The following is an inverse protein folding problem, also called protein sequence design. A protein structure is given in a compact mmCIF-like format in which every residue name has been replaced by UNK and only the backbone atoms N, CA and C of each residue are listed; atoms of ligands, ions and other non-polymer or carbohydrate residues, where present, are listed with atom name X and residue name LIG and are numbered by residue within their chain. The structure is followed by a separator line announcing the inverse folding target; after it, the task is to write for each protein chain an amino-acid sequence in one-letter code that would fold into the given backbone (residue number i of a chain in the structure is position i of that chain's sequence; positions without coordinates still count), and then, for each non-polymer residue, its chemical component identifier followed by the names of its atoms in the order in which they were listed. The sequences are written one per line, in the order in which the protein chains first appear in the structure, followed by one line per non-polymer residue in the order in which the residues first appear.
data_IF_548996084253
#
_entry.id   IF_548996084253
#
_cell.length_a   1.000
_cell.length_b   1.000
_cell.length_c   1.000
_cell.angle_alpha   90.00
_cell.angle_beta   90.00
_cell.angle_gamma   90.00
#
_symmetry.space_group_name_H-M   'P 1'
#
loop_
_entity.id
_entity.type
_entity.pdbx_description
1 polymer ?
#
# COMPACT_ATOMS: atom_id res chain seq x y z
N UNK A 1 -5.55 -30.36 0.74
CA UNK A 1 -5.22 -30.61 -0.48
C UNK A 1 -4.08 -29.62 -0.81
N UNK A 2 -4.25 -28.65 -0.41
CA UNK A 2 -2.83 -27.33 -0.29
C UNK A 2 -1.96 -27.77 0.17
N UNK A 3 -1.58 -28.12 1.68
CA UNK A 3 -0.63 -28.82 2.40
C UNK A 3 -0.06 -29.86 1.88
N UNK A 4 -0.17 -30.66 1.31
CA UNK A 4 0.27 -32.01 1.00
C UNK A 4 1.10 -31.33 -0.87
N UNK A 5 0.69 -30.66 -1.38
CA UNK A 5 1.37 -29.73 -2.62
C UNK A 5 2.53 -28.82 -2.19
N UNK A 6 2.48 -28.42 -0.87
CA UNK A 6 3.68 -27.50 -0.47
C UNK A 6 4.99 -28.31 0.00
N UNK A 7 4.26 -29.28 0.95
CA UNK A 7 5.43 -30.13 0.84
C UNK A 7 6.01 -30.66 -0.29
N UNK A 8 5.48 -31.13 -1.18
CA UNK A 8 5.88 -31.69 -2.97
C UNK A 8 6.81 -30.71 -3.41
N UNK A 9 6.29 -29.65 -3.46
CA UNK A 9 7.22 -28.29 -4.07
C UNK A 9 8.16 -27.77 -3.40
N UNK A 10 8.57 -28.00 -2.11
CA UNK A 10 9.47 -27.96 -1.71
C UNK A 10 10.55 -29.33 -1.71
N UNK A 11 10.22 -30.46 -1.55
CA UNK A 11 10.90 -31.38 -1.96
C UNK A 11 11.31 -31.09 -3.25
N UNK A 12 10.86 -30.85 -4.38
CA UNK A 12 10.92 -30.82 -5.43
C UNK A 12 12.12 -29.49 -5.79
N UNK A 13 11.83 -28.47 -5.38
CA UNK A 13 12.79 -26.80 -5.21
C UNK A 13 14.16 -27.87 -4.70
N UNK A 14 14.28 -28.45 -3.55
CA UNK A 14 15.28 -28.77 -2.84
C UNK A 14 15.86 -29.80 -3.68
N UNK A 15 15.98 -30.77 -4.54
CA UNK A 15 16.55 -31.60 -5.42
C UNK A 15 17.07 -31.10 -6.66
N UNK A 16 16.64 -29.80 -6.84
CA UNK A 16 17.41 -29.29 -8.09
C UNK A 16 18.07 -28.45 -7.90
N UNK A 17 18.87 -28.31 -6.94
CA UNK A 17 20.06 -27.37 -6.37
C UNK A 17 20.80 -26.35 -7.75
N UNK A 18 19.83 -25.62 -7.80
CA UNK A 18 20.07 -24.59 -8.92
C UNK A 18 19.97 -23.15 -8.66
N UNK A 19 20.72 -22.21 -8.76
CA UNK A 19 20.51 -20.64 -8.93
C UNK A 19 19.46 -20.02 -10.14
N UNK A 20 19.14 -20.67 -10.96
CA UNK A 20 18.75 -20.47 -12.27
C UNK A 20 17.19 -20.11 -12.14
N UNK A 21 16.57 -19.00 -11.99
CA UNK A 21 15.16 -18.39 -12.12
C UNK A 21 14.29 -19.32 -12.77
N UNK A 22 15.05 -19.17 -14.47
CA UNK A 22 13.63 -20.04 -15.27
C UNK A 22 13.75 -21.62 -14.56
N UNK A 23 14.80 -22.40 -14.25
CA UNK A 23 14.12 -23.57 -13.53
C UNK A 23 13.34 -23.86 -12.53
N UNK A 24 13.67 -22.65 -11.27
CA UNK A 24 12.71 -22.80 -10.55
C UNK A 24 11.44 -22.66 -10.79
N UNK A 25 11.23 -21.40 -11.20
CA UNK A 25 9.93 -20.83 -12.35
C UNK A 25 8.88 -21.61 -13.03
N UNK A 26 9.69 -22.56 -13.85
CA UNK A 26 9.16 -24.09 -14.10
C UNK A 26 8.74 -25.10 -13.20
N UNK A 27 9.13 -25.05 -12.23
CA UNK A 27 8.83 -25.64 -11.17
C UNK A 27 7.68 -25.49 -9.83
N UNK A 28 7.75 -24.21 -9.84
CA UNK A 28 6.66 -23.68 -9.14
C UNK A 28 5.91 -23.47 -9.90
N UNK A 29 5.40 -23.28 -11.09
CA UNK A 29 4.41 -23.88 -12.16
C UNK A 29 3.71 -25.14 -12.34
N UNK A 30 4.77 -26.11 -11.90
CA UNK A 30 3.73 -27.28 -11.76
C UNK A 30 2.98 -28.06 -10.98
N UNK A 31 3.43 -26.99 -9.54
CA UNK A 31 2.11 -26.67 -8.62
C UNK A 31 1.51 -25.47 -8.61
N UNK A 32 1.08 -24.78 -9.56
CA UNK A 32 0.19 -23.71 -9.52
C UNK A 32 -1.23 -24.13 -10.07
N UNK A 33 -2.11 -23.69 -9.03
CA UNK A 33 -3.64 -23.93 -9.68
C UNK A 33 -4.04 -22.28 -9.93
N UNK A 34 -5.05 -22.40 -11.00
CA UNK A 34 -5.61 -21.49 -10.79
C UNK A 34 -6.50 -20.98 -9.98
N UNK A 35 -6.91 -20.26 -9.17
CA UNK A 35 -7.82 -19.77 -7.87
C UNK A 35 -9.30 -20.35 -8.50
N UNK A 36 -10.04 -20.64 -7.95
CA UNK A 36 -11.69 -20.07 -8.40
C UNK A 36 -11.84 -19.04 -7.97
N UNK A 37 -12.00 -17.55 -9.06
CA UNK A 37 -12.92 -16.34 -8.03
C UNK A 37 -14.24 -17.05 -7.08
N UNK A 38 -14.31 -16.81 -6.14
CA UNK A 38 -15.48 -16.20 -5.79
C UNK A 38 -16.14 -15.01 -6.14
N UNK A 39 -18.02 -15.76 -5.67
CA UNK A 39 -18.69 -14.72 -6.31
C UNK A 39 -18.78 -13.33 -5.71
N UNK A 40 -18.20 -13.43 -4.47
CA UNK A 40 -17.83 -11.86 -4.04
C UNK A 40 -16.50 -11.13 -4.17
N UNK A 41 -16.03 -12.11 -4.93
CA UNK A 41 -14.46 -11.15 -4.94
C UNK A 41 -14.27 -10.00 -5.25
N UNK A 42 -13.51 -9.04 -4.62
CA UNK A 42 -13.10 -7.59 -5.06
C UNK A 42 -12.80 -8.01 -6.88
N UNK A 43 -11.64 -8.95 -7.32
CA UNK A 43 -12.19 -9.11 -8.85
C UNK A 43 -12.95 -8.64 -9.73
N UNK A 44 -14.47 -9.05 -9.31
CA UNK A 44 -15.35 -8.69 -10.38
C UNK A 44 -16.10 -7.43 -9.87
N UNK A 45 -15.34 -6.28 -9.49
CA UNK A 45 -15.44 -5.18 -8.58
C UNK A 45 -14.18 -3.92 -9.10
N UNK A 46 -13.48 -4.77 -9.83
CA UNK A 46 -12.33 -3.94 -10.41
C UNK A 46 -12.53 -2.65 -11.51
N UNK A 47 -13.48 -2.86 -11.79
CA UNK A 47 -14.26 -1.56 -13.13
C UNK A 47 -14.60 -0.20 -12.21
N UNK A 48 -15.32 -0.74 -10.85
CA UNK A 48 -15.53 0.25 -10.21
C UNK A 48 -14.76 0.80 -9.41
N UNK A 49 -13.74 0.30 -9.31
CA UNK A 49 -12.55 0.31 -8.02
C UNK A 49 -11.65 1.34 -8.81
N UNK A 50 -11.31 0.95 -10.13
CA UNK A 50 -10.78 1.67 -10.80
C UNK A 50 -11.35 2.79 -11.50
N UNK A 51 -12.56 2.66 -11.45
CA UNK A 51 -13.33 4.12 -11.48
C UNK A 51 -13.34 5.25 -10.52
N UNK A 52 -13.52 4.44 -9.26
CA UNK A 52 -13.98 5.73 -8.11
C UNK A 52 -12.48 5.89 -7.41
N UNK A 53 -11.55 5.05 -7.67
CA UNK A 53 -10.02 5.51 -7.10
C UNK A 53 -8.95 6.12 -8.50
N UNK A 54 -9.72 6.74 -9.44
CA UNK A 54 -9.46 7.70 -10.42
C UNK A 54 -9.59 9.32 -9.70
N UNK A 55 -10.48 9.36 -9.06
CA UNK A 55 -10.35 11.01 -8.36
C UNK A 55 -9.75 10.88 -7.60
N UNK A 56 -9.56 12.77 -7.70
CA UNK A 56 -8.28 13.46 -7.37
C UNK A 56 -7.75 13.64 -5.90
N UNK A 57 -9.01 13.64 -5.35
CA UNK A 57 -9.31 13.97 -3.77
C UNK A 57 -10.34 12.74 -3.16
N UNK A 58 -9.92 12.21 -1.73
CA UNK A 58 -10.08 11.60 -0.88
C UNK A 58 -11.63 11.84 -0.88
N UNK A 59 -12.26 13.15 -0.20
CA UNK A 59 -13.25 13.37 -0.72
C UNK A 59 -13.76 12.88 -1.74
N UNK A 60 -13.54 12.96 -3.00
CA UNK A 60 -14.18 12.81 -4.37
C UNK A 60 -14.43 11.33 -4.38
N UNK A 61 -13.32 10.59 -3.99
CA UNK A 61 -13.05 8.63 -3.90
C UNK A 61 -14.15 8.33 -3.06
N UNK A 62 -14.49 8.93 -1.87
CA UNK A 62 -15.49 8.60 -1.44
C UNK A 62 -17.14 8.17 -1.19
N UNK A 63 -17.03 9.84 -2.14
CA UNK A 63 -18.38 10.35 -2.81
C UNK A 63 -18.86 9.11 -3.68
N UNK A 64 -17.85 8.92 -4.66
CA UNK A 64 -17.73 8.20 -5.85
C UNK A 64 -18.41 6.89 -4.74
N UNK A 65 -17.77 6.22 -4.35
CA UNK A 65 -18.14 4.79 -3.54
C UNK A 65 -19.25 5.06 -3.43
N UNK A 66 -19.69 5.98 -2.19
CA UNK A 66 -21.14 6.07 -1.84
C UNK A 66 -21.91 6.47 -2.77
N UNK A 67 -22.08 6.88 -3.72
CA UNK A 67 -22.93 7.08 -4.86
C UNK A 67 -23.13 5.65 -5.74
N UNK A 68 -22.25 4.86 -6.16
CA UNK A 68 -22.15 3.35 -5.95
C UNK A 68 -22.28 2.48 -5.05
N UNK A 69 -22.33 2.58 -4.27
CA UNK A 69 -22.94 1.38 -2.69
C UNK A 69 -24.68 1.86 -2.64
N UNK A 70 -25.50 2.89 -3.08
CA UNK A 70 -26.47 3.03 -3.26
C UNK A 70 -27.37 2.76 -4.46
N UNK A 71 -26.22 2.66 -5.84
CA UNK A 71 -26.79 1.95 -6.86
C UNK A 71 -26.90 0.39 -6.86
N UNK A 72 -26.03 -0.39 -6.52
CA UNK A 72 -25.71 -1.52 -6.39
C UNK A 72 -26.22 -2.45 -5.47
N UNK A 73 -26.69 -1.84 -4.39
CA UNK A 73 -26.50 -2.18 -2.51
C UNK A 73 -25.96 -3.27 -1.79
N UNK A 74 -24.56 -2.91 -2.71
CA UNK A 74 -23.36 -3.83 -2.34
C UNK A 74 -22.64 -3.50 -0.90
N UNK A 75 -22.69 -4.62 0.16
CA UNK A 75 -22.23 -4.40 1.02
C UNK A 75 -20.89 -4.23 1.24
N UNK A 76 -20.10 -4.42 0.53
CA UNK A 76 -18.56 -4.88 0.32
C UNK A 76 -18.16 -3.43 0.29
N UNK A 77 -18.97 -2.56 -0.85
CA UNK A 77 -18.43 -0.88 -1.13
C UNK A 77 -18.60 -0.25 0.24
N UNK A 78 -20.35 -0.17 0.55
CA UNK A 78 -20.77 0.06 1.97
C UNK A 78 -19.36 0.21 3.14
N UNK A 79 -19.27 -0.94 3.31
CA UNK A 79 -18.34 -1.43 4.28
C UNK A 79 -16.92 -0.80 4.31
N UNK A 80 -16.70 -0.59 2.93
CA UNK A 80 -15.33 -0.08 2.53
C UNK A 80 -15.08 1.57 2.75
N UNK A 81 -16.30 1.89 2.40
CA UNK A 81 -16.38 3.70 2.99
C UNK A 81 -16.59 3.34 4.51
N UNK A 82 -17.42 2.33 5.14
CA UNK A 82 -17.33 2.83 6.53
C UNK A 82 -15.90 2.66 6.68
N UNK A 83 -15.16 1.71 6.69
CA UNK A 83 -13.74 1.86 6.83
C UNK A 83 -12.45 2.92 7.07
N UNK A 84 -13.03 3.23 5.56
CA UNK A 84 -12.19 4.27 5.32
C UNK A 84 -12.11 5.91 6.25
N UNK A 85 -13.38 5.76 6.74
CA UNK A 85 -14.28 6.30 7.88
C UNK A 85 -13.87 7.02 9.14
N UNK A 86 -13.33 5.64 9.33
CA UNK A 86 -13.04 5.39 10.65
C UNK A 86 -11.56 5.01 10.82
N UNK A 87 -10.93 5.30 9.43
CA UNK A 87 -9.09 5.46 9.06
C UNK A 87 -8.64 7.06 9.63
N UNK A 88 -7.63 7.35 10.22
CA UNK A 88 -6.63 8.69 10.42
C UNK A 88 -6.89 9.34 8.89
N UNK A 89 -7.36 10.57 8.70
CA UNK A 89 -7.35 11.99 8.00
C UNK A 89 -5.97 11.72 7.28
N UNK A 90 -5.20 12.44 8.17
CA UNK A 90 -3.89 12.40 7.29
C UNK A 90 -3.28 11.39 6.78
N UNK A 91 -3.66 9.95 7.32
CA UNK A 91 -3.07 8.92 6.58
C UNK A 91 -3.57 8.53 5.35
N UNK A 92 -5.27 8.33 5.36
CA UNK A 92 -6.12 8.74 3.98
C UNK A 92 -5.65 9.32 3.04
N UNK A 93 -5.43 10.57 3.70
CA UNK A 93 -5.20 11.62 2.65
C UNK A 93 -4.32 11.23 1.79
N UNK A 94 -2.75 11.32 2.93
CA UNK A 94 -1.62 10.73 2.71
C UNK A 94 -1.13 9.11 1.22
N UNK A 95 -2.89 8.73 1.95
CA UNK A 95 -2.62 6.88 0.97
C UNK A 95 -3.13 7.63 -0.63
N UNK A 96 -4.73 8.38 -0.37
CA UNK A 96 -5.34 8.81 -1.56
C UNK A 96 -4.14 9.60 -2.69
N UNK A 97 -3.58 10.90 -1.58
CA UNK A 97 -2.31 11.35 -2.79
C UNK A 97 -1.12 10.82 -3.22
N UNK A 98 -0.66 9.38 -2.19
CA UNK A 98 0.49 8.37 -2.93
C UNK A 98 -0.38 8.10 -3.99
N UNK A 99 -1.55 7.82 -3.91
CA UNK A 99 -2.53 7.08 -5.14
C UNK A 99 -3.01 7.84 -6.18
N UNK A 100 -3.08 8.80 -6.51
CA UNK A 100 -3.92 9.89 -7.06
C UNK A 100 -3.40 11.19 -7.35
N UNK A 101 -3.06 12.13 -6.74
CA UNK A 101 -2.97 13.29 -6.54
C UNK A 101 -2.26 14.34 -6.01
N UNK A 102 -1.17 13.75 -4.74
CA UNK A 102 0.15 15.34 -4.60
C UNK A 102 1.17 15.07 -5.32
N UNK A 103 1.05 15.32 -6.57
CA UNK A 103 1.87 15.41 -7.79
C UNK A 103 1.47 16.52 -8.83
N UNK A 104 1.67 17.58 -8.67
CA UNK A 104 1.74 18.59 -9.63
C UNK A 104 2.95 17.96 -10.73
N UNK A 105 3.63 17.95 -10.19
CA UNK A 105 4.89 17.07 -11.12
C UNK A 105 5.93 16.29 -10.27
N UNK A 106 5.84 14.76 -10.63
CA UNK A 106 6.50 13.79 -10.51
C UNK A 106 6.88 13.25 -8.87
N UNK A 107 6.01 11.98 -8.79
CA UNK A 107 6.86 10.74 -7.19
C UNK A 107 6.22 9.52 -7.36
N UNK A 108 4.99 9.18 -6.86
CA UNK A 108 4.97 8.11 -6.33
C UNK A 108 4.86 6.96 -7.18
N UNK A 109 3.26 7.03 -7.80
CA UNK A 109 3.10 5.91 -8.46
C UNK A 109 3.74 5.53 -10.33
N UNK A 110 3.45 6.85 -10.78
CA UNK A 110 4.53 7.44 -12.15
C UNK A 110 6.26 7.13 -12.13
N UNK A 111 6.86 7.08 -10.33
CA UNK A 111 7.95 7.53 -9.95
C UNK A 111 8.50 6.19 -9.84
N UNK A 112 7.39 5.33 -8.86
CA UNK A 112 7.86 3.90 -8.50
C UNK A 112 7.84 3.00 -9.95
N UNK A 113 7.11 3.72 -11.17
CA UNK A 113 7.73 2.55 -12.35
C UNK A 113 8.85 3.50 -12.94
N UNK A 114 9.57 4.39 -12.73
CA UNK A 114 10.33 5.20 -13.30
C UNK A 114 11.49 4.98 -12.33
N UNK A 115 11.65 4.97 -10.80
CA UNK A 115 12.62 4.98 -10.17
C UNK A 115 13.00 3.68 -9.22
N UNK A 116 14.20 3.49 -8.65
CA UNK A 116 15.07 2.02 -8.66
C UNK A 116 13.97 1.72 -7.20
N UNK A 117 13.81 1.14 -6.89
CA UNK A 117 13.78 0.24 -5.60
C UNK A 117 14.45 0.96 -4.44
N UNK A 118 15.61 1.14 -4.37
CA UNK A 118 16.39 2.30 -3.66
C UNK A 118 15.68 3.99 -3.00
N UNK A 119 15.25 4.41 -3.98
CA UNK A 119 14.37 5.61 -4.36
C UNK A 119 13.40 5.44 -3.11
N UNK A 120 12.54 4.58 -3.49
CA UNK A 120 11.43 4.24 -3.04
C UNK A 120 11.50 3.61 -1.63
N UNK A 121 12.63 3.20 -1.35
CA UNK A 121 12.70 2.27 0.36
C UNK A 121 13.42 3.47 1.27
N UNK A 122 14.13 4.42 0.50
CA UNK A 122 14.94 5.66 1.24
C UNK A 122 13.31 6.58 1.28
N UNK A 123 12.74 7.24 0.58
CA UNK A 123 11.57 7.85 1.12
C UNK A 123 10.64 7.35 1.97
N UNK A 124 10.03 5.76 1.66
CA UNK A 124 9.07 4.94 2.61
C UNK A 124 9.94 5.20 4.18
N UNK A 125 11.71 4.76 4.38
CA UNK A 125 11.70 5.09 5.72
C UNK A 125 11.79 6.76 5.64
N UNK A 126 12.28 7.90 5.60
CA UNK A 126 11.51 9.11 5.68
C UNK A 126 10.44 9.48 6.57
N UNK A 127 9.46 8.66 5.47
CA UNK A 127 7.42 8.83 5.99
C UNK A 127 7.37 7.69 6.99
N UNK A 128 8.39 6.68 7.48
CA UNK A 128 7.96 6.40 8.89
C UNK A 128 8.77 6.83 9.94
N UNK A 129 10.32 7.05 9.54
CA UNK A 129 10.44 8.55 10.80
C UNK A 129 9.85 9.49 11.02
N UNK A 130 9.42 10.39 10.06
CA UNK A 130 8.39 11.38 10.46
C UNK A 130 6.94 11.02 11.11
N UNK A 131 6.84 9.79 10.82
CA UNK A 131 5.33 9.29 11.45
C UNK A 131 5.29 9.19 12.90
N UNK A 132 6.91 8.39 13.23
CA UNK A 132 7.33 8.23 14.81
C UNK A 132 7.26 9.50 15.09
N UNK A 133 7.74 10.75 14.99
CA UNK A 133 8.23 11.93 15.63
C UNK A 133 7.51 12.77 15.61
N UNK A 134 6.48 12.75 14.56
CA UNK A 134 5.88 13.89 14.67
C UNK A 134 4.17 13.72 14.37
N UNK A 135 3.99 11.91 14.24
CA UNK A 135 2.66 11.54 13.91
C UNK A 135 2.47 11.00 14.91
N UNK A 136 1.33 12.11 15.82
CA UNK A 136 0.35 11.46 17.09
C UNK A 136 -0.82 10.44 16.71
N UNK A 137 -0.59 10.41 15.16
CA UNK A 137 -1.81 9.39 14.73
C UNK A 137 -1.70 8.09 14.54
N UNK A 138 0.30 7.57 14.58
CA UNK A 138 0.44 6.69 14.89
C UNK A 138 0.58 6.10 16.29
N UNK A 139 0.99 6.63 17.01
CA UNK A 139 0.87 5.97 18.31
C UNK A 139 -0.33 6.01 19.22
N UNK A 140 -1.23 7.07 18.64
CA UNK A 140 -2.92 6.65 18.59
C UNK A 140 -3.73 5.30 18.15
N UNK A 141 -3.23 5.41 16.97
CA UNK A 141 -3.76 4.00 16.02
C UNK A 141 -3.41 2.69 16.80
N UNK A 142 -1.47 2.68 17.66
CA UNK A 142 -1.39 1.52 17.95
C UNK A 142 -2.55 1.66 19.39
N UNK A 143 -2.28 2.79 20.17
CA UNK A 143 -3.30 2.50 21.17
C UNK A 143 -4.56 2.17 21.34
N UNK A 144 -5.00 2.45 20.29
CA UNK A 144 -6.89 2.12 19.86
C UNK A 144 -6.49 0.88 19.70
N UNK A 145 -5.77 0.15 18.59
CA UNK A 145 -5.60 -0.87 17.84
C UNK A 145 -5.42 -2.52 18.95
N UNK A 146 -3.71 -2.02 19.66
CA UNK A 146 -3.09 -3.04 20.19
C UNK A 146 -3.09 -3.37 21.83
N UNK A 147 -2.90 -1.75 22.49
CA UNK A 147 -3.08 -1.47 23.40
C UNK A 147 -3.91 -1.56 24.33
N UNK A 148 -5.25 -0.89 24.30
CA UNK A 148 -6.32 -0.38 24.94
C UNK A 148 -7.45 -1.60 24.26
N UNK A 149 -7.32 -1.86 22.63
CA UNK A 149 -8.12 -2.28 21.77
C UNK A 149 -9.81 -1.87 22.13
N UNK A 150 -10.11 -0.14 22.25
CA UNK A 150 -11.15 -0.21 21.98
C UNK A 150 -11.68 0.05 20.62
N UNK A 151 -10.99 0.16 19.86
CA UNK A 151 -10.94 0.71 18.47
C UNK A 151 -11.75 2.11 18.52
N UNK A 152 -11.22 2.83 19.25
CA UNK A 152 -11.67 4.43 19.05
C UNK A 152 -10.56 4.88 19.11
N UNK A 153 -9.63 5.40 17.75
CA UNK A 153 -9.04 6.28 18.39
C UNK A 153 -9.23 8.08 17.67
N UNK A 154 -8.47 8.63 18.76
CA UNK A 154 -8.70 9.75 18.18
C UNK A 154 -7.77 10.74 18.05
N UNK A 155 -7.92 10.63 16.25
CA UNK A 155 -7.20 11.13 15.17
C UNK A 155 -7.02 12.35 15.49
N UNK A 156 -5.85 13.25 15.14
CA UNK A 156 -5.98 14.21 14.80
C UNK A 156 -4.69 15.19 14.41
N UNK A 157 -5.07 15.79 12.87
CA UNK A 157 -6.62 16.17 12.91
C UNK A 157 -8.17 15.48 12.67
N UNK A 158 -9.10 15.42 12.95
CA UNK A 158 -10.39 14.45 13.23
C UNK A 158 -11.12 14.75 11.85
N UNK A 159 -10.97 14.95 11.16
CA UNK A 159 -11.70 15.27 10.00
C UNK A 159 -10.62 15.64 8.68
N UNK A 160 -11.10 15.37 7.46
CA UNK A 160 -10.53 15.37 6.01
C UNK A 160 -10.05 16.81 5.92
N UNK A 161 -11.12 17.42 5.83
CA UNK A 161 -11.39 19.05 5.61
C UNK A 161 -10.13 19.59 6.71
N UNK A 162 -9.59 19.06 7.34
CA UNK A 162 -8.42 19.98 8.58
C UNK A 162 -7.30 19.58 8.01
N UNK A 163 -7.26 18.91 6.58
CA UNK A 163 -5.74 18.43 6.85
C UNK A 163 -5.14 19.52 5.23
N UNK A 164 -4.36 19.96 6.13
CA UNK A 164 -3.19 20.81 4.91
C UNK A 164 -2.36 20.60 3.92
N UNK A 165 -2.41 20.86 2.95
CA UNK A 165 -0.69 20.31 2.31
C UNK A 165 0.24 20.35 3.27
N UNK A 166 0.58 21.26 4.06
CA UNK A 166 1.64 21.46 4.33
C UNK A 166 1.84 20.74 5.26
N UNK A 167 0.97 19.90 6.10
CA UNK A 167 1.17 18.75 6.89
C UNK A 167 1.34 17.38 6.19
N UNK A 168 0.72 17.28 4.82
CA UNK A 168 1.50 16.28 3.72
C UNK A 168 2.64 16.35 3.63
N UNK A 169 3.25 17.75 3.05
CA UNK A 169 4.47 17.82 2.73
C UNK A 169 5.34 17.57 3.94
N UNK A 170 5.04 17.60 4.98
CA UNK A 170 6.16 17.76 5.94
C UNK A 170 6.33 16.02 6.21
N UNK A 171 5.62 14.88 6.40
CA UNK A 171 5.91 13.74 5.66
C UNK A 171 6.94 13.25 5.47
N UNK A 172 7.07 13.95 3.81
CA UNK A 172 8.24 13.78 2.70
C UNK A 172 9.33 14.79 2.83
N UNK A 173 9.71 15.69 3.93
CA UNK A 173 10.33 16.60 3.88
C UNK A 173 11.95 15.80 4.99
N UNK A 174 12.63 16.40 4.97
CA UNK A 174 13.75 15.87 6.11
C UNK A 174 13.50 15.87 7.17
N UNK A 175 13.18 14.72 7.74
CA UNK A 175 13.33 15.03 9.77
C UNK A 175 14.56 15.97 10.05
N UNK A 176 14.61 17.12 10.77
CA UNK A 176 15.13 18.01 11.18
C UNK A 176 15.90 17.70 12.84
N UNK A 177 16.60 16.87 12.07
CA UNK A 177 17.70 16.44 13.25
C UNK A 177 18.93 16.51 12.60
N UNK A 178 19.83 16.81 13.49
CA UNK A 178 21.18 16.76 13.26
C UNK A 178 22.19 15.93 13.48
N UNK A 179 21.40 14.83 13.64
CA UNK A 179 22.11 13.50 14.07
C UNK A 179 21.33 12.76 12.67
N UNK A 180 20.57 13.03 11.97
CA UNK A 180 19.50 12.00 10.90
C UNK A 180 20.58 12.03 9.69
N UNK A 181 20.15 10.72 9.60
CA UNK A 181 20.81 10.63 8.38
C UNK A 181 19.99 9.74 7.22
N UNK A 182 19.92 9.97 6.03
CA UNK A 182 18.70 9.09 4.75
C UNK A 182 19.19 8.21 4.90
N UNK A 183 18.60 7.06 4.83
CA UNK A 183 18.69 5.60 4.24
C UNK A 183 19.75 5.61 2.96
N UNK A 184 21.21 5.17 2.83
CA UNK A 184 21.77 4.40 2.25
C UNK A 184 21.64 3.06 2.07
N UNK A 185 21.39 2.64 0.66
CA UNK A 185 21.44 1.24 0.61
C UNK A 185 22.74 0.68 0.00
N UNK A 186 23.15 0.02 0.24
CA UNK A 186 24.52 -0.95 -0.20
C UNK A 186 24.69 -0.99 -1.84
N UNK A 187 25.50 -0.79 -2.05
CA UNK A 187 25.63 -1.25 -3.77
C UNK A 187 25.41 -2.71 -4.05
N UNK A 188 24.57 -2.87 -4.62
CA UNK A 188 24.60 -4.43 -5.14
C UNK A 188 25.27 -4.81 -6.75
N UNK A 189 26.45 -5.57 -6.47
CA UNK A 189 27.22 -5.84 -7.27
C UNK A 189 26.70 -6.62 -8.96
N UNK A 190 24.98 -7.45 -8.27
CA UNK A 190 24.58 -7.75 -9.61
C UNK A 190 23.27 -7.25 -9.86
N UNK A 191 23.24 -6.11 -10.35
CA UNK A 191 21.89 -5.59 -11.00
C UNK A 191 21.70 -5.60 -12.60
N UNK A 192 22.11 -6.89 -13.12
CA UNK A 192 21.75 -7.26 -14.63
C UNK A 192 20.37 -7.95 -14.52
N UNK A 193 19.50 -7.22 -14.09
CA UNK A 193 18.27 -7.76 -14.80
C UNK A 193 17.24 -6.51 -14.28
N UNK A 194 17.45 -4.98 -14.65
CA UNK A 194 16.05 -4.70 -14.41
C UNK A 194 14.68 -5.52 -14.84
N UNK A 195 14.15 -5.99 -13.99
CA UNK A 195 12.99 -6.76 -14.24
C UNK A 195 12.04 -5.99 -14.42
N UNK A 196 11.24 -4.79 -15.49
CA UNK A 196 10.34 -4.64 -15.40
C UNK A 196 8.70 -5.14 -15.05
N UNK A 197 8.46 -4.71 -14.10
CA UNK A 197 6.96 -4.93 -13.79
C UNK A 197 6.26 -5.27 -14.71
N UNK A 198 5.78 -6.19 -15.26
CA UNK A 198 4.89 -6.85 -16.26
C UNK A 198 3.08 -5.96 -15.85
N UNK A 199 2.99 -5.40 -16.95
CA UNK A 199 2.14 -5.01 -16.84
C UNK A 199 0.52 -5.56 -16.56
#
# INVERSE_FOLDING_TARGET
MCEKKLSLLNEALNKVNTSDPVVISAIIDKFSEQPHLKERSAYHRLDIIDRCFSRKTIENVISALETESVKEGDAWISEAVHLMKKASPITLNFFIESIVFVIPTYMWIRRGRLQGLDQCLAQEYRISCHGFHVGQDILEGYRANFLRKDRTPKWEPSRLELVTDEMVDLYFSKVDDGEWEDMVLPVRSNSSTFTVAKL
#
